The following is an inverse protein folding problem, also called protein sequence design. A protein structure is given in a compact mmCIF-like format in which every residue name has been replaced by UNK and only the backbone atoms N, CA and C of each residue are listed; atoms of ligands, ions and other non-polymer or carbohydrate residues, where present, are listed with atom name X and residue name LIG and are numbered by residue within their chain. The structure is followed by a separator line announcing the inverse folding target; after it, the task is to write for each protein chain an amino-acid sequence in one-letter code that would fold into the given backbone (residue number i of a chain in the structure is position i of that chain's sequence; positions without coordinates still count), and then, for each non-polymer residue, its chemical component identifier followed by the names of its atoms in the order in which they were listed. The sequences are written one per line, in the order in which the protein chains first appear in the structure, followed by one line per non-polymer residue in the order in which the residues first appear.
data_IF_057961318640
#
_entry.id   IF_057961318640
#
_cell.length_a   1.000
_cell.length_b   1.000
_cell.length_c   1.000
_cell.angle_alpha   90.00
_cell.angle_beta   90.00
_cell.angle_gamma   90.00
#
_symmetry.space_group_name_H-M   'P 1'
#
loop_
_entity.id
_entity.type
_entity.pdbx_description
1 polymer ?
#
# COMPACT_ATOMS: atom_id res chain seq x y z
N UNK A 1 -15.20 15.86 -15.22
CA UNK A 1 -13.92 16.28 -14.62
C UNK A 1 -14.21 17.67 -13.73
N UNK A 2 -13.41 17.81 -12.32
CA UNK A 2 -13.59 19.03 -11.76
C UNK A 2 -12.70 19.57 -11.99
N UNK A 3 -12.96 21.04 -12.63
CA UNK A 3 -11.97 22.18 -12.96
C UNK A 3 -11.35 22.60 -12.26
N UNK A 4 -10.90 22.24 -10.99
CA UNK A 4 -9.96 22.12 -10.15
C UNK A 4 -8.83 21.26 -9.55
N UNK A 5 -7.83 21.42 -8.66
CA UNK A 5 -7.25 20.04 -8.16
C UNK A 5 -8.17 18.65 -7.76
N UNK A 6 -7.60 17.83 -7.50
CA UNK A 6 -7.99 16.64 -7.20
C UNK A 6 -8.44 16.42 -6.02
N UNK A 7 -7.14 16.73 -4.71
CA UNK A 7 -7.46 17.11 -3.10
C UNK A 7 -8.44 17.84 -2.78
N UNK A 8 -9.23 19.15 -3.76
CA UNK A 8 -10.16 19.70 -3.22
C UNK A 8 -11.39 19.08 -3.02
N UNK A 9 -11.49 18.08 -3.87
CA UNK A 9 -13.14 17.18 -4.09
C UNK A 9 -12.94 16.42 -2.23
N UNK A 10 -11.97 16.10 -1.95
CA UNK A 10 -11.60 15.73 -0.43
C UNK A 10 -12.00 16.45 0.58
N UNK A 11 -12.19 16.12 2.02
CA UNK A 11 -12.02 16.38 3.04
C UNK A 11 -10.63 15.62 3.96
N UNK A 12 -10.10 14.57 3.75
CA UNK A 12 -8.78 14.36 4.18
C UNK A 12 -8.16 13.31 3.02
N UNK A 13 -7.11 13.50 3.11
CA UNK A 13 -5.79 12.61 1.97
C UNK A 13 -5.23 11.72 3.34
N UNK A 14 -5.12 10.34 3.07
CA UNK A 14 -4.99 9.38 3.74
C UNK A 14 -3.46 8.65 2.85
N UNK A 15 -2.03 9.01 3.20
CA UNK A 15 -1.43 8.63 2.89
C UNK A 15 -0.54 7.19 2.94
N UNK A 16 -0.38 6.51 2.55
CA UNK A 16 0.72 5.45 2.49
C UNK A 16 2.74 6.21 2.61
N UNK A 17 3.14 5.43 2.97
CA UNK A 17 4.55 6.11 3.88
C UNK A 17 5.68 5.44 2.88
N UNK A 18 6.17 4.74 2.73
CA UNK A 18 7.25 4.02 1.61
C UNK A 18 6.68 4.25 0.41
N UNK A 19 7.30 4.44 -0.65
CA UNK A 19 7.48 4.53 -2.05
C UNK A 19 6.12 5.83 -2.22
N UNK A 20 5.59 6.50 -1.27
CA UNK A 20 4.90 7.42 -1.84
C UNK A 20 5.29 8.97 -0.90
N UNK A 21 5.66 8.88 0.50
CA UNK A 21 6.32 10.19 1.21
C UNK A 21 7.70 10.25 0.86
N UNK A 22 8.30 8.50 1.42
CA UNK A 22 9.69 8.89 1.04
C UNK A 22 9.60 7.45 0.83
N UNK A 23 11.41 7.09 0.61
CA UNK A 23 11.65 5.59 0.16
C UNK A 23 13.32 5.33 0.74
N UNK A 24 13.09 4.68 2.13
CA UNK A 24 13.93 4.36 2.22
C UNK A 24 14.44 5.12 3.58
N UNK A 25 15.12 6.21 3.31
CA UNK A 25 15.56 7.20 4.08
C UNK A 25 15.38 8.62 2.97
N UNK A 26 15.06 8.83 2.20
CA UNK A 26 14.88 9.69 1.32
C UNK A 26 13.79 10.31 0.80
N UNK A 27 13.40 11.50 0.97
CA UNK A 27 12.16 12.11 0.76
C UNK A 27 11.57 12.25 -0.52
N UNK A 28 10.58 11.38 -1.09
CA UNK A 28 10.42 11.70 -2.22
C UNK A 28 10.25 12.88 -2.96
N UNK A 29 10.08 13.47 -3.84
CA UNK A 29 10.09 14.86 -4.63
C UNK A 29 8.93 15.39 -4.63
N UNK A 30 8.46 16.56 -4.04
CA UNK A 30 7.22 17.17 -4.19
C UNK A 30 6.25 16.62 -2.88
N UNK A 31 7.04 15.61 -1.70
CA UNK A 31 6.00 14.85 -1.01
C UNK A 31 5.70 15.79 -0.02
N UNK A 32 7.22 17.08 0.75
CA UNK A 32 6.93 18.27 1.69
C UNK A 32 5.94 19.01 1.34
N UNK A 33 6.22 19.45 -0.45
CA UNK A 33 5.08 20.40 -0.66
C UNK A 33 3.87 20.04 -0.69
N UNK A 34 3.52 18.96 -1.15
CA UNK A 34 2.49 17.97 -1.23
C UNK A 34 1.70 18.46 0.22
N UNK A 35 2.13 17.41 1.47
CA UNK A 35 1.47 17.86 2.61
C UNK A 35 1.19 19.13 3.52
N UNK A 36 2.59 20.02 2.66
CA UNK A 36 2.21 21.60 3.49
C UNK A 36 0.71 22.16 2.64
N UNK A 37 0.80 22.03 1.47
CA UNK A 37 -0.28 22.68 0.65
C UNK A 37 -1.65 22.38 0.96
N UNK A 38 -1.85 20.94 1.00
CA UNK A 38 -3.03 19.97 1.88
C UNK A 38 -3.29 21.12 3.21
N UNK A 39 -2.27 21.22 4.20
CA UNK A 39 -3.12 21.34 5.36
C UNK A 39 -2.87 23.03 5.52
N UNK A 40 -2.40 23.84 4.34
CA UNK A 40 -2.57 25.20 4.04
C UNK A 40 -3.92 25.36 3.52
N UNK A 41 -4.65 24.56 2.58
CA UNK A 41 -5.77 23.99 2.17
C UNK A 41 -6.81 24.14 3.32
N UNK A 42 -6.54 23.39 4.51
CA UNK A 42 -7.83 22.87 5.53
C UNK A 42 -8.08 21.39 5.12
N UNK A 43 -7.01 20.67 4.66
CA UNK A 43 -7.49 19.15 3.84
C UNK A 43 -6.92 19.00 5.17
N UNK A 44 -7.39 17.80 5.74
CA UNK A 44 -7.01 17.02 6.49
C UNK A 44 -6.19 15.64 5.96
N UNK A 45 -4.84 15.58 7.31
CA UNK A 45 -4.21 14.97 6.13
C UNK A 45 -3.34 13.58 7.78
N UNK A 46 -3.56 12.55 6.84
CA UNK A 46 -3.27 11.31 8.05
C UNK A 46 -2.26 9.97 6.89
N UNK A 47 -1.66 9.50 8.08
CA UNK A 47 -0.75 8.38 8.01
C UNK A 47 -0.91 6.99 7.83
N UNK A 48 -0.53 5.75 6.98
CA UNK A 48 -1.25 4.49 6.95
C UNK A 48 -0.27 4.33 6.60
N UNK A 49 0.61 2.84 7.67
CA UNK A 49 1.57 2.20 7.16
C UNK A 49 1.46 0.92 7.84
N UNK A 50 1.70 -0.11 6.53
CA UNK A 50 2.22 -1.71 7.53
C UNK A 50 2.57 -2.03 8.23
N UNK A 51 3.88 -0.99 8.55
CA UNK A 51 4.80 -1.41 9.40
C UNK A 51 4.93 -1.15 10.93
N UNK A 52 4.67 -2.62 11.37
CA UNK A 52 4.33 -2.56 13.14
C UNK A 52 5.51 -2.40 13.77
N UNK A 53 7.12 -1.95 13.20
CA UNK A 53 8.45 -1.82 13.60
C UNK A 53 8.24 -0.64 14.48
N UNK A 54 7.87 0.17 14.22
CA UNK A 54 7.64 1.67 14.84
C UNK A 54 6.81 2.08 15.24
N UNK A 55 6.47 2.60 16.38
CA UNK A 55 5.19 3.21 17.35
C UNK A 55 4.99 4.75 16.66
N UNK A 56 3.82 4.87 16.48
CA UNK A 56 3.10 6.21 15.59
C UNK A 56 3.76 7.46 15.70
N UNK A 57 4.44 7.69 17.25
CA UNK A 57 5.07 8.38 17.95
C UNK A 57 6.50 8.87 17.04
N UNK A 58 7.87 7.39 16.87
CA UNK A 58 8.47 7.36 16.11
C UNK A 58 8.55 7.49 14.40
N UNK A 59 7.14 7.23 13.74
CA UNK A 59 6.76 7.71 12.58
C UNK A 59 6.52 8.86 12.75
N UNK A 60 6.03 9.99 13.45
CA UNK A 60 5.83 11.08 13.09
C UNK A 60 7.17 11.94 13.49
N UNK A 61 7.76 11.31 14.20
CA UNK A 61 9.24 11.80 14.25
C UNK A 61 10.26 11.96 13.36
N UNK A 62 10.25 10.69 12.90
CA UNK A 62 10.78 10.09 11.14
C UNK A 62 10.27 11.49 9.92
N UNK A 63 9.20 10.96 9.98
CA UNK A 63 8.29 12.39 9.22
C UNK A 63 8.96 13.85 9.24
N UNK A 64 9.02 14.16 10.40
CA UNK A 64 8.92 15.52 11.15
C UNK A 64 10.44 15.83 10.71
N UNK A 65 11.92 15.11 10.52
CA UNK A 65 13.30 15.30 10.51
C UNK A 65 13.51 14.90 9.31
N UNK A 66 12.37 14.48 8.57
CA UNK A 66 12.33 14.72 6.93
C UNK A 66 11.38 15.69 6.33
N UNK A 67 11.23 16.97 7.04
CA UNK A 67 10.09 17.65 6.37
C UNK A 67 8.97 18.03 6.41
N UNK A 68 8.31 16.50 6.67
CA UNK A 68 6.76 16.52 6.30
C UNK A 68 6.50 16.89 7.94
N UNK A 69 5.21 17.35 7.96
CA UNK A 69 4.45 18.04 9.34
C UNK A 69 3.65 16.77 9.23
N UNK A 70 4.10 16.18 10.67
CA UNK A 70 3.22 14.73 11.20
C UNK A 70 3.26 15.38 12.55
N UNK A 71 1.97 14.59 13.34
CA UNK A 71 1.92 14.44 14.88
C UNK A 71 1.29 12.91 14.95
N UNK A 72 1.36 12.49 16.04
CA UNK A 72 1.42 11.25 16.28
C UNK A 72 -0.24 10.61 16.30
N UNK A 73 -0.73 11.27 16.69
CA UNK A 73 -2.20 11.40 15.93
C UNK A 73 -2.91 11.62 14.69
N UNK A 74 -1.81 11.87 14.07
CA UNK A 74 -1.84 11.53 12.11
C UNK A 74 -1.16 10.37 11.88
N UNK A 75 -0.74 9.49 12.63
CA UNK A 75 -0.52 8.42 11.82
C UNK A 75 -1.02 6.71 12.46
N UNK A 76 -1.52 6.12 11.84
CA UNK A 76 -2.08 4.94 11.59
C UNK A 76 -0.86 3.85 11.52
N UNK A 77 -1.16 2.89 12.57
CA UNK A 77 0.12 1.90 12.57
C UNK A 77 -0.64 0.38 12.15
N UNK A 78 0.13 -0.47 11.30
CA UNK A 78 -0.30 -2.08 11.66
C UNK A 78 -0.25 -2.55 12.97
N UNK A 79 0.94 -2.14 13.45
CA UNK A 79 1.20 -2.74 15.12
C UNK A 79 -0.20 -1.96 16.41
N UNK A 80 -0.29 -0.72 15.80
CA UNK A 80 -1.48 0.04 16.86
C UNK A 80 -2.64 -0.58 16.34
N UNK A 81 -3.68 -0.57 15.14
CA UNK A 81 -4.24 -1.47 15.04
C UNK A 81 -4.96 -2.82 15.37
N UNK A 82 -3.93 -3.42 15.28
CA UNK A 82 -3.46 -5.14 15.85
C UNK A 82 -4.04 -4.98 16.95
N UNK A 83 -3.25 -4.39 18.00
CA UNK A 83 -3.54 -4.10 19.57
C UNK A 83 -4.64 -4.24 19.60
N UNK A 84 -5.43 -2.78 19.47
CA UNK A 84 -7.02 -2.28 19.50
C UNK A 84 -7.63 -3.38 18.87
N UNK A 85 -7.53 -3.93 18.11
CA UNK A 85 -8.48 -5.04 17.28
C UNK A 85 -8.79 -6.53 18.45
N UNK A 86 -6.87 -7.06 18.96
CA UNK A 86 -7.01 -8.04 19.61
C UNK A 86 -7.60 -7.90 21.06
N UNK A 87 -7.74 -6.45 21.47
CA UNK A 87 -8.07 -5.74 22.82
C UNK A 87 -9.48 -5.94 23.06
N UNK A 88 -10.27 -5.28 21.97
CA UNK A 88 -11.59 -5.38 21.41
C UNK A 88 -12.48 -7.10 21.60
N UNK A 89 -11.42 -8.05 20.57
CA UNK A 89 -11.47 -9.46 20.34
C UNK A 89 -11.72 -10.20 21.87
N UNK A 90 -10.48 -9.90 22.41
CA UNK A 90 -10.25 -11.18 23.78
C UNK A 90 -10.42 -10.06 24.90
N UNK A 91 -10.89 -8.98 25.28
CA UNK A 91 -10.55 -8.22 26.16
C UNK A 91 -9.55 -7.66 26.75
N UNK A 92 -9.57 -6.76 28.07
CA UNK A 92 -8.35 -6.07 28.46
C UNK A 92 -8.08 -7.59 29.86
N UNK A 93 -6.55 -7.03 29.44
CA UNK A 93 -5.73 -8.28 30.25
C UNK A 93 -5.34 -9.31 29.50
N UNK A 94 -6.21 -9.90 28.43
CA UNK A 94 -5.45 -10.99 27.77
C UNK A 94 -4.30 -11.15 26.82
N UNK A 95 -3.79 -12.48 27.13
CA UNK A 95 -2.09 -12.68 27.18
C UNK A 95 -1.93 -12.60 25.86
N UNK A 96 -0.95 -12.10 25.45
CA UNK A 96 -0.20 -11.76 23.82
C UNK A 96 1.23 -12.36 24.23
N UNK A 97 1.33 -13.82 23.15
CA UNK A 97 2.56 -13.73 22.89
C UNK A 97 2.89 -13.07 21.65
N UNK A 98 4.04 -12.18 21.84
CA UNK A 98 4.86 -11.23 21.10
C UNK A 98 5.81 -11.20 19.77
N UNK A 99 5.49 -11.57 18.52
CA UNK A 99 6.80 -11.95 17.79
C UNK A 99 6.72 -10.87 16.96
N UNK A 100 7.66 -10.07 17.08
CA UNK A 100 8.01 -8.57 16.40
C UNK A 100 8.65 -7.89 17.17
N UNK A 101 9.02 -6.27 16.86
CA UNK A 101 9.56 -5.37 17.29
C UNK A 101 9.13 -4.96 18.64
N UNK A 102 10.18 -4.89 19.48
CA UNK A 102 9.90 -3.80 20.44
C UNK A 102 8.01 -3.13 20.62
N UNK A 103 8.71 -1.94 19.46
CA UNK A 103 7.01 -1.21 19.28
C UNK A 103 5.92 -1.79 19.66
N UNK A 104 5.74 -2.87 18.77
CA UNK A 104 4.67 -3.79 18.69
C UNK A 104 4.05 -4.25 19.95
N UNK A 105 5.30 -4.87 20.80
CA UNK A 105 5.19 -5.48 22.22
C UNK A 105 4.24 -4.19 22.97
N UNK A 106 4.60 -2.92 22.74
CA UNK A 106 4.02 -1.62 23.26
C UNK A 106 2.92 -1.46 23.36
N UNK A 107 2.76 -1.45 21.71
CA UNK A 107 1.30 -1.04 21.48
C UNK A 107 0.19 -2.31 22.19
N UNK A 108 0.89 -3.69 21.86
CA UNK A 108 0.02 -4.52 22.73
C UNK A 108 -0.02 -3.83 24.29
N UNK A 109 0.75 -3.78 25.37
CA UNK A 109 0.79 -2.97 26.45
C UNK A 109 -0.18 -1.68 26.36
N UNK A 110 -0.25 -0.78 25.17
CA UNK A 110 -0.80 0.31 25.55
C UNK A 110 -2.19 -0.05 25.38
N UNK A 111 -2.69 -1.10 24.46
CA UNK A 111 -4.26 -1.59 24.14
C UNK A 111 -4.38 -2.02 25.55
N UNK A 112 -3.92 -2.45 26.75
CA UNK A 112 -4.24 -2.88 27.97
C UNK A 112 -4.31 -4.50 28.32
N UNK A 113 -3.62 -5.15 27.25
CA UNK A 113 -3.28 -6.39 26.83
C UNK A 113 -2.01 -7.23 27.50
N UNK A 114 -1.97 -8.13 27.56
CA UNK A 114 -0.80 -8.53 28.73
C UNK A 114 0.24 -9.61 27.90
N UNK A 115 1.32 -8.94 27.55
CA UNK A 115 2.28 -9.67 26.87
C UNK A 115 3.24 -10.70 27.71
N UNK A 116 3.09 -11.88 27.19
CA UNK A 116 3.90 -13.16 27.52
C UNK A 116 5.38 -13.36 26.78
N UNK A 117 6.23 -13.80 27.34
CA UNK A 117 7.17 -14.21 27.28
C UNK A 117 7.52 -15.90 26.25
N UNK A 118 6.32 -17.22 26.59
CA UNK A 118 6.74 -18.22 25.82
C UNK A 118 5.09 -18.94 25.90
N UNK A 119 5.34 -19.84 24.87
CA UNK A 119 4.28 -21.20 24.88
C UNK A 119 3.95 -21.58 25.99
N UNK A 120 4.74 -21.50 27.39
CA UNK A 120 4.61 -22.11 28.50
C UNK A 120 3.43 -21.03 29.09
N UNK A 121 3.26 -19.98 28.90
CA UNK A 121 2.40 -19.15 29.39
C UNK A 121 0.61 -19.30 28.93
N UNK A 122 0.41 -20.08 27.98
CA UNK A 122 -0.46 -20.35 27.47
C UNK A 122 -1.07 -19.64 27.00
N UNK A 123 -0.48 -18.29 26.17
CA UNK A 123 -1.06 -16.81 25.97
C UNK A 123 -2.56 -17.65 24.79
N UNK A 124 -3.58 -16.34 25.08
CA UNK A 124 -4.82 -16.45 24.43
C UNK A 124 -4.60 -16.31 22.94
N UNK A 125 -3.70 -15.44 22.56
CA UNK A 125 -3.33 -15.63 20.88
C UNK A 125 -1.60 -14.88 20.75
N UNK A 126 -1.20 -15.47 19.71
CA UNK A 126 -0.19 -14.53 19.15
C UNK A 126 -0.52 -13.97 18.46
N UNK A 127 0.38 -12.71 18.19
CA UNK A 127 0.42 -11.58 17.15
C UNK A 127 1.51 -12.01 16.31
N UNK A 128 2.11 -11.67 15.48
CA UNK A 128 3.20 -11.15 14.46
C UNK A 128 3.13 -10.24 13.42
N UNK A 129 4.40 -9.57 13.53
CA UNK A 129 4.73 -8.59 13.09
C UNK A 129 6.45 -8.43 12.96
N UNK A 130 6.73 -7.53 11.80
CA UNK A 130 8.13 -7.28 11.91
C UNK A 130 8.96 -7.24 12.92
N UNK A 131 10.07 -7.85 12.66
CA UNK A 131 11.10 -7.37 13.77
C UNK A 131 12.78 -7.63 13.08
N UNK A 132 13.80 -6.65 13.59
CA UNK A 132 14.83 -7.08 12.87
C UNK A 132 15.19 -8.73 13.65
N UNK A 133 14.61 -8.93 15.40
CA UNK A 133 15.99 -9.69 15.80
C UNK A 133 14.58 -11.08 15.83
N UNK A 134 13.88 -10.82 15.01
CA UNK A 134 12.85 -12.19 15.02
C UNK A 134 13.58 -13.38 14.55
N UNK A 135 14.00 -14.36 15.15
CA UNK A 135 14.86 -15.43 14.45
C UNK A 135 13.72 -16.77 14.76
N UNK A 136 14.58 -17.87 14.44
CA UNK A 136 13.49 -19.56 14.21
C UNK A 136 13.33 -19.90 16.21
N UNK A 137 13.75 -19.26 16.59
CA UNK A 137 13.66 -19.33 18.49
C UNK A 137 12.24 -18.84 18.47
N UNK A 138 11.66 -17.43 18.30
CA UNK A 138 10.18 -17.04 18.34
C UNK A 138 9.51 -17.48 17.55
N UNK A 139 9.42 -18.07 16.20
CA UNK A 139 8.38 -18.66 15.11
C UNK A 139 8.76 -20.28 16.39
N UNK A 140 9.03 -20.75 16.75
CA UNK A 140 9.04 -22.09 17.32
C UNK A 140 8.40 -22.20 18.33
N UNK A 141 8.17 -21.04 19.62
CA UNK A 141 7.73 -20.63 20.43
C UNK A 141 5.90 -20.21 19.84
N UNK A 142 5.99 -19.37 18.86
CA UNK A 142 4.70 -19.15 18.28
C UNK A 142 3.78 -20.50 17.51
N UNK A 143 4.72 -21.32 16.80
CA UNK A 143 4.17 -22.40 16.39
C UNK A 143 3.71 -23.79 17.60
N UNK A 144 4.58 -23.52 18.84
CA UNK A 144 4.01 -24.33 19.76
C UNK A 144 2.08 -23.82 20.48
N UNK A 145 2.51 -21.94 20.78
CA UNK A 145 1.23 -21.62 21.15
C UNK A 145 0.40 -21.81 20.41
N UNK A 146 0.63 -21.86 18.74
CA UNK A 146 -0.82 -21.79 18.05
C UNK A 146 -1.19 -23.38 18.23
N UNK A 147 -0.43 -24.06 17.84
CA UNK A 147 -0.92 -25.62 17.69
C UNK A 147 -1.45 -25.79 19.57
N UNK A 148 -1.21 -25.39 20.56
CA UNK A 148 -2.08 -25.88 22.33
C UNK A 148 -3.01 -24.65 22.14
N UNK A 149 -3.74 -24.02 20.45
CA UNK A 149 -5.16 -23.27 20.64
C UNK A 149 -5.04 -22.14 20.71
N UNK A 150 -3.91 -21.12 21.30
CA UNK A 150 -3.91 -19.49 20.82
C UNK A 150 -4.44 -19.36 19.16
N UNK A 151 -5.17 -18.06 19.17
CA UNK A 151 -5.03 -17.26 17.99
C UNK A 151 -4.29 -16.88 16.93
N UNK A 152 -3.84 -16.84 16.10
CA UNK A 152 -3.03 -15.90 14.91
C UNK A 152 -3.32 -14.78 14.44
N UNK A 153 -2.65 -14.05 14.41
CA UNK A 153 -2.83 -12.76 14.26
C UNK A 153 -1.85 -12.00 13.67
N UNK A 154 -1.62 -11.12 12.74
CA UNK A 154 -0.55 -10.84 11.95
C UNK A 154 -1.02 -9.33 11.82
N UNK A 155 0.15 -8.80 11.65
CA UNK A 155 -0.36 -7.39 11.59
C UNK A 155 0.29 -6.89 9.86
N UNK A 156 0.71 -7.61 9.31
CA UNK A 156 0.55 -7.26 7.65
C UNK A 156 1.03 -8.87 7.06
N UNK A 157 0.74 -9.12 5.45
CA UNK A 157 1.36 -9.78 4.78
C UNK A 157 2.20 -9.66 4.03
N UNK A 158 3.19 -8.54 4.43
CA UNK A 158 3.91 -7.42 3.18
C UNK A 158 5.39 -8.56 3.20
N UNK A 159 5.43 -9.11 1.88
CA UNK A 159 6.35 -9.86 1.59
C UNK A 159 7.96 -9.71 1.89
N UNK A 160 8.04 -8.83 1.52
CA UNK A 160 9.76 -7.69 1.31
C UNK A 160 9.28 -6.51 2.20
N UNK A 161 10.52 -6.12 2.23
CA UNK A 161 10.66 -4.35 2.83
C UNK A 161 11.95 -4.36 1.97
N UNK A 162 11.28 -2.48 1.71
CA UNK A 162 12.85 -1.51 1.57
C UNK A 162 13.96 -1.82 2.10
N UNK A 163 15.28 -2.20 1.10
CA UNK A 163 16.24 -1.26 1.93
C UNK A 163 17.09 -0.86 1.28
N UNK A 164 18.41 -0.13 2.06
CA UNK A 164 19.53 0.41 0.66
C UNK A 164 20.46 -1.25 0.20
N UNK A 165 20.09 -2.73 0.46
CA UNK A 165 20.74 -3.68 -0.19
C UNK A 165 19.39 -4.48 -1.26
N UNK A 166 18.77 -3.62 -1.35
CA UNK A 166 17.78 -4.09 -2.52
C UNK A 166 16.38 -4.76 -1.68
N UNK A 167 15.36 -5.24 -1.88
CA UNK A 167 14.06 -5.77 -0.71
C UNK A 167 14.61 -6.92 -0.09
N UNK A 168 14.50 -7.24 1.25
CA UNK A 168 14.34 -7.86 1.84
C UNK A 168 13.13 -8.82 2.88
N UNK A 169 13.25 -9.96 3.62
CA UNK A 169 12.49 -10.26 3.45
C UNK A 169 11.43 -9.84 4.90
N UNK A 170 10.46 -9.25 4.37
CA UNK A 170 8.90 -8.59 5.19
C UNK A 170 8.74 -9.50 6.28
N UNK A 171 7.38 -9.39 7.02
CA UNK A 171 6.51 -10.20 7.66
C UNK A 171 6.38 -10.88 7.59
N UNK A 172 5.10 -10.88 6.36
CA UNK A 172 4.74 -11.58 5.34
C UNK A 172 5.84 -13.13 4.75
N UNK A 173 7.02 -12.93 4.51
CA UNK A 173 7.75 -14.07 4.41
C UNK A 173 7.65 -14.66 5.96
N UNK A 174 7.33 -14.24 6.90
CA UNK A 174 7.75 -15.29 8.12
C UNK A 174 6.28 -15.27 8.50
N UNK A 175 5.08 -14.84 8.27
CA UNK A 175 4.12 -15.51 8.07
C UNK A 175 4.14 -16.60 7.48
N UNK A 176 4.96 -16.77 6.41
CA UNK A 176 4.52 -17.77 5.59
C UNK A 176 4.70 -19.32 5.82
N UNK A 177 6.84 -18.48 6.50
CA UNK A 177 7.32 -19.52 7.55
C UNK A 177 6.41 -20.58 8.17
N UNK A 178 5.54 -19.52 9.34
CA UNK A 178 4.77 -20.85 10.04
C UNK A 178 3.99 -20.98 9.36
N UNK A 179 2.94 -20.37 8.29
CA UNK A 179 1.81 -21.26 7.62
C UNK A 179 2.59 -22.42 7.17
N UNK A 180 3.82 -22.56 7.05
CA UNK A 180 4.22 -24.02 5.97
C UNK A 180 4.37 -24.94 6.87
N UNK A 181 4.60 -24.56 8.24
CA UNK A 181 4.95 -25.45 9.46
C UNK A 181 3.13 -26.09 10.40
N UNK A 182 2.45 -24.73 10.00
CA UNK A 182 1.12 -25.52 10.63
C UNK A 182 0.41 -25.47 9.98
N UNK A 183 0.34 -25.81 8.39
CA UNK A 183 -0.40 -26.22 7.49
C UNK A 183 -1.85 -25.08 7.76
N UNK A 184 -1.61 -23.80 7.98
CA UNK A 184 -3.04 -23.18 8.39
C UNK A 184 -2.63 -21.98 8.33
N UNK A 185 -3.39 -20.70 7.84
CA UNK A 185 -3.38 -19.48 7.99
C UNK A 185 -3.46 -18.98 9.11
N UNK A 186 -3.17 -17.03 9.28
CA UNK A 186 -3.60 -16.45 10.27
C UNK A 186 -4.91 -16.73 10.13
N UNK A 187 -5.28 -16.33 11.78
CA UNK A 187 -6.88 -15.98 11.79
C UNK A 187 -7.48 -14.21 11.39
N UNK A 188 -6.27 -13.90 11.58
CA UNK A 188 -6.92 -12.46 10.69
C UNK A 188 -4.87 -11.74 10.45
N UNK A 189 -5.08 -11.12 9.33
CA UNK A 189 -4.21 -10.06 9.25
C UNK A 189 -4.79 -8.56 8.71
N UNK A 190 -3.86 -7.52 9.78
CA UNK A 190 -5.00 -6.34 10.13
C UNK A 190 -4.78 -4.82 9.07
N UNK A 191 -3.09 -5.60 8.58
CA UNK A 191 -2.95 -4.43 7.84
C UNK A 191 -3.33 -4.49 6.37
N UNK A 192 -3.08 -3.73 5.32
CA UNK A 192 -3.72 -3.30 4.39
C UNK A 192 -3.13 -4.18 3.72
N UNK A 193 -4.09 -5.44 2.52
CA UNK A 193 -5.26 -4.81 2.31
C UNK A 193 -6.58 -4.84 3.25
N UNK A 194 -6.50 -5.15 4.48
CA UNK A 194 -7.64 -4.84 4.96
C UNK A 194 -7.65 -3.26 5.26
N UNK A 195 -9.42 -2.95 5.49
CA UNK A 195 -9.45 -1.62 5.29
C UNK A 195 -9.20 -0.69 6.37
N UNK A 196 -8.83 -1.61 7.79
CA UNK A 196 -8.93 -1.09 9.37
C UNK A 196 -8.19 0.26 9.43
N UNK A 197 -7.18 0.26 8.73
CA UNK A 197 -6.07 1.18 9.05
C UNK A 197 -6.65 2.85 8.50
N UNK A 198 -7.01 2.41 6.93
CA UNK A 198 -7.81 3.82 6.26
C UNK A 198 -9.25 4.35 7.32
N UNK A 199 -10.31 3.24 7.59
CA UNK A 199 -11.45 3.39 8.25
C UNK A 199 -11.13 4.28 9.78
N UNK A 200 -10.29 4.00 9.93
CA UNK A 200 -9.43 4.09 11.81
C UNK A 200 -9.07 5.90 11.60
N UNK A 201 -7.91 6.04 10.23
CA UNK A 201 -7.68 7.17 9.87
C UNK A 201 -9.03 7.78 9.30
N UNK A 202 -9.54 7.85 8.59
CA UNK A 202 -10.89 8.53 8.14
C UNK A 202 -11.80 9.20 9.55
N UNK A 203 -11.99 8.10 9.92
CA UNK A 203 -13.11 7.93 11.64
C UNK A 203 -12.38 8.99 12.53
N UNK A 204 -11.33 9.04 12.89
CA UNK A 204 -10.29 10.10 14.11
C UNK A 204 -10.28 11.41 13.52
N UNK A 205 -10.26 11.79 12.18
CA UNK A 205 -10.65 13.00 11.97
C UNK A 205 -12.15 13.29 11.17
N UNK A 206 -12.97 12.37 11.35
CA UNK A 206 -14.54 12.70 10.84
C UNK A 206 -14.56 13.36 9.67
N UNK A 207 -14.06 12.27 9.18
CA UNK A 207 -13.98 12.65 7.68
C UNK A 207 -15.25 11.54 6.87
N UNK A 208 -15.62 12.36 5.46
CA UNK A 208 -16.69 11.75 4.46
C UNK A 208 -16.30 11.51 3.32
N UNK A 209 -15.15 12.00 2.74
CA UNK A 209 -14.90 12.17 2.01
C UNK A 209 -13.31 12.03 1.70
N UNK A 210 -12.80 10.53 1.95
CA UNK A 210 -11.20 10.03 2.09
C UNK A 210 -10.99 9.83 0.70
N UNK A 211 -9.46 10.21 0.49
CA UNK A 211 -8.53 9.97 -0.45
C UNK A 211 -7.60 9.05 -0.03
N UNK A 212 -7.43 7.93 -0.43
CA UNK A 212 -5.82 7.23 -0.13
C UNK A 212 -5.33 7.39 -1.51
N UNK A 213 -3.83 7.76 -0.98
CA UNK A 213 -2.54 7.83 -1.32
C UNK A 213 -2.14 6.73 -1.78
N UNK A 214 -1.76 5.99 -2.36
CA UNK A 214 -0.55 4.68 -2.78
C UNK A 214 -0.01 4.53 -3.51
N UNK A 215 1.22 3.31 -3.26
CA UNK A 215 1.98 2.69 -4.47
C UNK A 215 1.95 1.73 -4.97
N UNK A 216 0.98 0.97 -3.93
CA UNK A 216 0.79 -0.62 -4.03
C UNK A 216 -0.62 -0.74 -4.48
N UNK A 217 -1.08 -1.75 -5.59
CA UNK A 217 -2.18 -2.36 -6.14
C UNK A 217 -2.91 -3.15 -4.60
N UNK A 218 -1.55 -4.09 -4.42
CA UNK A 218 -2.31 -5.11 -3.46
C UNK A 218 -2.73 -5.16 -1.82
N UNK A 219 -2.10 -3.83 -1.97
CA UNK A 219 -2.36 -3.23 -0.38
C UNK A 219 -2.79 -1.97 -0.46
N UNK A 220 -2.39 -0.93 -0.94
CA UNK A 220 -3.33 0.58 -1.02
C UNK A 220 -4.70 0.72 -1.79
N UNK A 221 -4.72 0.33 -2.98
CA UNK A 221 -5.59 0.73 -3.76
C UNK A 221 -7.04 -0.88 -3.72
N UNK A 222 -6.30 -1.77 -3.52
CA UNK A 222 -7.51 -2.84 -2.62
C UNK A 222 -8.15 -2.45 -1.44
N UNK A 223 -7.44 -1.91 -0.58
CA UNK A 223 -7.41 -1.76 0.86
C UNK A 223 -8.34 -0.61 0.91
N UNK A 224 -8.59 0.38 0.01
CA UNK A 224 -9.15 1.55 -0.08
C UNK A 224 -10.55 1.12 -0.82
N UNK A 225 -10.64 0.52 -1.85
CA UNK A 225 -11.25 -0.09 -2.54
C UNK A 225 -11.99 -1.21 -1.29
N UNK A 226 -11.63 -2.13 -0.37
CA UNK A 226 -12.20 -2.23 0.66
C UNK A 226 -13.15 -1.71 1.72
N UNK A 227 -12.72 -0.36 1.79
CA UNK A 227 -13.06 0.70 2.54
C UNK A 227 -14.08 1.39 1.97
N UNK A 228 -14.22 1.33 1.08
CA UNK A 228 -14.96 2.32 0.19
C UNK A 228 -14.57 3.81 -0.19
N UNK A 229 -13.63 3.80 -0.32
CA UNK A 229 -12.49 4.91 -0.61
C UNK A 229 -12.10 4.78 -1.84
N UNK A 230 -12.20 6.10 -2.61
CA UNK A 230 -11.59 6.24 -3.56
C UNK A 230 -9.81 6.64 -3.42
N UNK A 231 -9.73 5.99 -4.47
CA UNK A 231 -7.84 5.83 -4.18
C UNK A 231 -7.03 6.53 -5.34
N UNK A 232 -5.86 7.24 -5.47
CA UNK A 232 -4.83 7.25 -6.11
C UNK A 232 -3.28 6.96 -6.59
N UNK A 233 -3.12 6.07 -6.92
CA UNK A 233 -1.49 5.47 -7.14
C UNK A 233 -0.86 6.52 -7.78
N UNK A 234 0.07 6.59 -6.94
CA UNK A 234 1.63 7.13 -7.49
C UNK A 234 2.67 5.96 -8.01
N UNK A 235 3.11 6.41 -9.00
CA UNK A 235 4.22 5.36 -9.81
C UNK A 235 5.59 5.43 -9.35
N UNK A 236 5.84 6.18 -8.27
CA UNK A 236 6.90 6.36 -7.72
C UNK A 236 7.57 5.27 -6.36
N UNK A 237 6.42 4.53 -6.51
CA UNK A 237 7.02 3.16 -5.71
C UNK A 237 7.27 2.07 -6.17
N UNK A 238 6.82 0.86 -5.41
CA UNK A 238 6.34 -0.92 -6.26
C UNK A 238 5.72 -0.79 -7.33
N UNK A 239 4.43 -0.75 -7.69
CA UNK A 239 3.48 -0.70 -8.61
C UNK A 239 3.70 -0.37 -10.11
N UNK A 240 3.64 -0.75 -11.24
CA UNK A 240 4.59 -0.29 -12.07
C UNK A 240 3.57 -0.28 -13.01
N UNK A 241 3.27 0.63 -14.19
CA UNK A 241 2.14 0.85 -15.28
C UNK A 241 1.97 -1.08 -15.99
N UNK A 242 2.52 -1.75 -16.09
CA UNK A 242 1.82 -2.95 -16.34
C UNK A 242 1.48 -3.57 -15.49
N UNK A 243 1.86 -3.75 -13.99
CA UNK A 243 1.15 -4.17 -12.73
C UNK A 243 -0.80 -3.70 -12.77
N UNK A 244 -0.72 -2.24 -12.93
CA UNK A 244 -1.90 -1.56 -13.43
C UNK A 244 -2.73 -2.07 -14.60
N UNK A 245 -2.22 -2.76 -16.03
CA UNK A 245 -2.78 -3.29 -17.02
C UNK A 245 -3.23 -4.61 -16.65
N UNK A 246 -2.65 -5.34 -15.83
CA UNK A 246 -3.39 -6.76 -15.17
C UNK A 246 -3.95 -6.60 -13.92
N UNK A 247 -4.04 -5.76 -13.31
CA UNK A 247 -4.92 -5.34 -12.05
C UNK A 247 -6.07 -6.27 -12.78
N UNK A 248 -6.51 -6.96 -11.08
CA UNK A 248 -8.40 -7.54 -10.68
C UNK A 248 -8.86 -6.42 -10.28
N UNK A 249 -10.59 -6.87 -10.70
CA UNK A 249 -10.84 -5.16 -10.60
C UNK A 249 -10.96 -4.77 -8.69
N UNK A 250 -10.32 -5.51 -7.78
CA UNK A 250 -10.15 -4.53 -6.19
C UNK A 250 -9.29 -4.35 -6.22
N UNK A 251 -8.34 -3.71 -7.65
CA UNK A 251 -6.69 -3.48 -7.47
C UNK A 251 -6.89 -2.52 -8.64
N UNK A 252 -7.90 -1.72 -8.76
CA UNK A 252 -7.98 -1.02 -10.01
C UNK A 252 -8.05 0.59 -9.19
N UNK A 253 -6.96 1.17 -9.43
CA UNK A 253 -7.43 2.30 -8.89
C UNK A 253 -8.20 3.30 -9.65
N UNK A 254 -8.56 4.76 -8.92
CA UNK A 254 -9.54 5.31 -9.47
C UNK A 254 -9.41 6.63 -10.45
N UNK A 255 -7.88 6.89 -9.62
CA UNK A 255 -6.93 7.70 -10.14
C UNK A 255 -5.12 7.42 -10.38
N UNK A 256 -4.58 7.69 -11.66
CA UNK A 256 -3.32 7.52 -12.03
C UNK A 256 -2.82 8.82 -11.51
N UNK A 257 -1.27 8.99 -11.30
CA UNK A 257 -0.62 10.26 -11.29
C UNK A 257 1.27 9.54 -11.18
N UNK A 258 1.67 10.49 -11.88
CA UNK A 258 3.28 9.96 -12.26
C UNK A 258 3.98 10.39 -10.76
N UNK A 259 3.04 11.72 -9.64
CA UNK A 259 3.86 11.50 -8.63
C UNK A 259 3.04 12.22 -7.59
N UNK A 260 2.65 13.41 -6.55
CA UNK A 260 1.97 13.76 -5.94
C UNK A 260 1.88 14.85 -6.29
N UNK A 261 2.28 15.65 -7.16
CA UNK A 261 1.91 16.69 -8.21
C UNK A 261 0.02 16.90 -9.03
N UNK A 262 -0.19 15.00 -9.08
CA UNK A 262 -1.31 14.33 -9.69
C UNK A 262 -2.29 15.47 -8.20
N UNK A 263 -2.61 15.50 -7.22
CA UNK A 263 -3.26 16.05 -5.87
C UNK A 263 -3.84 17.50 -6.33
N UNK A 264 -2.67 18.00 -6.89
CA UNK A 264 -3.15 20.08 -7.38
C UNK A 264 -2.84 20.03 -8.61
N UNK A 265 -2.48 19.70 -9.33
CA UNK A 265 -2.18 19.49 -11.04
C UNK A 265 -3.34 18.82 -11.95
N UNK A 266 -4.09 20.13 -12.68
CA UNK A 266 -5.59 18.43 -12.87
C UNK A 266 -4.62 17.90 -14.66
N UNK A 267 -3.42 18.29 -14.79
CA UNK A 267 -2.85 18.04 -16.04
C UNK A 267 -2.43 17.02 -15.31
N UNK A 268 -1.37 16.85 -14.58
CA UNK A 268 -0.62 15.36 -13.89
C UNK A 268 -1.53 14.33 -13.14
N UNK A 269 -2.50 14.15 -13.49
CA UNK A 269 -3.59 12.98 -13.04
C UNK A 269 -4.71 12.88 -13.69
N UNK A 270 -4.82 11.48 -13.76
CA UNK A 270 -5.67 10.81 -14.90
C UNK A 270 -6.69 10.59 -14.07
N UNK A 271 -8.10 9.95 -14.78
CA UNK A 271 -9.17 9.05 -13.90
C UNK A 271 -9.27 7.75 -14.99
N UNK A 272 -9.07 6.59 -13.59
CA UNK A 272 -8.87 5.29 -14.48
C UNK A 272 -10.09 4.19 -14.26
N UNK A 273 -10.78 3.77 -15.44
CA UNK A 273 -10.29 3.97 -16.59
C UNK A 273 -10.64 5.58 -17.48
N UNK A 274 -10.00 5.97 -18.60
CA UNK A 274 -10.22 7.20 -19.11
C UNK A 274 -11.61 7.34 -19.26
N UNK A 275 -12.00 8.74 -18.38
CA UNK A 275 -13.79 9.39 -18.69
C UNK A 275 -14.43 10.07 -19.75
N UNK A 276 -13.30 11.07 -20.47
CA UNK A 276 -13.40 11.53 -22.04
C UNK A 276 -12.28 10.93 -22.96
N UNK A 277 -12.97 11.36 -24.11
CA UNK A 277 -11.96 11.38 -25.12
C UNK A 277 -10.71 12.31 -25.22
N UNK A 278 -9.75 11.29 -25.25
CA UNK A 278 -8.32 11.93 -25.57
C UNK A 278 -7.98 11.29 -27.25
N UNK A 279 -6.21 12.33 -26.90
CA UNK A 279 -5.73 12.02 -28.74
C UNK A 279 -5.58 10.38 -28.49
N UNK A 280 -5.25 9.83 -27.88
CA UNK A 280 -5.41 7.93 -27.85
C UNK A 280 -5.99 7.08 -28.61
N UNK A 281 -5.57 6.26 -29.07
CA UNK A 281 -6.58 5.37 -29.59
C UNK A 281 -5.78 3.88 -28.93
N UNK A 282 -6.59 3.16 -28.55
CA UNK A 282 -5.99 1.61 -28.44
C UNK A 282 -7.01 0.73 -29.46
N UNK A 283 -6.50 0.06 -30.21
CA UNK A 283 -7.02 -1.22 -31.38
C UNK A 283 -5.84 -2.63 -30.35
N UNK A 284 -7.06 -3.66 -30.80
CA UNK A 284 -6.94 -4.80 -30.75
C UNK A 284 -6.19 -5.15 -31.71
N UNK A 285 -5.14 -6.04 -31.69
CA UNK A 285 -4.47 -6.67 -33.48
C UNK A 285 -3.84 -8.29 -31.93
N UNK A 286 -4.78 -9.34 -32.81
CA UNK A 286 -4.46 -10.37 -32.22
C UNK A 286 -4.93 -10.90 -30.52
N UNK A 287 -3.51 -11.12 -30.02
CA UNK A 287 -3.39 -10.97 -28.51
C UNK A 287 -3.05 -9.84 -28.21
N UNK A 288 -2.20 -8.51 -28.68
CA UNK A 288 -2.06 -7.64 -28.60
C UNK A 288 -2.77 -6.36 -28.61
N UNK A 289 -2.38 -4.93 -28.06
CA UNK A 289 -3.16 -4.23 -27.51
C UNK A 289 -2.07 -3.16 -29.18
N UNK A 290 -2.60 -2.35 -29.48
CA UNK A 290 -1.89 -1.21 -30.66
C UNK A 290 -2.27 0.24 -30.03
N UNK A 291 -1.42 0.83 -29.31
CA UNK A 291 -1.36 2.69 -28.71
C UNK A 291 -1.10 3.42 -30.17
N UNK A 292 -2.03 4.12 -30.93
CA UNK A 292 -1.75 5.07 -31.86
C UNK A 292 -2.22 6.87 -31.52
N UNK A 293 -1.78 7.78 -31.85
CA UNK A 293 -2.15 8.90 -31.65
C UNK A 293 -1.60 9.70 -31.03
N UNK A 294 -1.27 10.87 -30.42
CA UNK A 294 -0.92 11.74 -29.57
C UNK A 294 -2.05 12.24 -28.18
N UNK A 295 -1.08 13.06 -27.54
CA UNK A 295 -1.62 13.38 -26.07
C UNK A 295 -0.39 13.41 -24.91
N UNK A 296 -1.22 13.70 -23.57
CA UNK A 296 -0.71 13.70 -22.73
C UNK A 296 -0.66 11.98 -22.35
N UNK A 297 0.73 11.57 -21.51
CA UNK A 297 1.50 10.03 -21.51
C UNK A 297 0.51 9.73 -20.70
N UNK A 298 -0.39 10.30 -19.57
CA UNK A 298 -1.18 9.41 -18.33
C UNK A 298 -1.90 9.02 -19.12
N UNK A 299 -3.20 10.00 -20.23
CA UNK A 299 -4.26 9.45 -21.08
C UNK A 299 -3.54 8.23 -21.71
N UNK A 300 -2.58 8.17 -21.93
CA UNK A 300 -2.19 6.70 -23.09
C UNK A 300 -2.69 5.32 -21.94
N UNK A 301 -1.95 5.65 -20.64
CA UNK A 301 -2.05 4.62 -19.71
C UNK A 301 -3.65 4.27 -19.35
N UNK A 302 -4.49 5.07 -19.15
CA UNK A 302 -5.75 5.49 -18.92
C UNK A 302 -6.86 4.93 -19.81
N UNK A 303 -6.39 5.22 -21.42
CA UNK A 303 -7.17 4.11 -22.21
C UNK A 303 -6.83 2.70 -22.84
N UNK A 304 -5.03 2.62 -22.58
CA UNK A 304 -4.68 1.09 -22.12
C UNK A 304 -5.27 0.42 -21.34
N UNK A 305 -6.08 0.53 -20.15
CA UNK A 305 -6.44 0.49 -19.17
C UNK A 305 -7.62 -0.38 -19.34
N UNK A 306 -8.32 0.80 -19.51
CA UNK A 306 -9.79 0.89 -20.01
C UNK A 306 -10.05 0.13 -21.01
N UNK A 307 -9.45 -0.10 -22.13
CA UNK A 307 -9.52 -1.43 -23.53
C UNK A 307 -8.86 -2.81 -22.64
N UNK A 308 -7.96 -2.34 -21.75
CA UNK A 308 -8.02 -3.99 -21.22
C UNK A 308 -9.00 -4.47 -20.12
N UNK A 309 -8.94 -3.42 -19.29
CA UNK A 309 -10.43 -4.10 -18.07
C UNK A 309 -11.80 -4.15 -18.94
N UNK A 310 -12.00 -3.87 -20.16
CA UNK A 310 -13.27 -3.87 -20.86
C UNK A 310 -13.33 -5.62 -21.32
N UNK A 311 -12.25 -6.27 -21.45
CA UNK A 311 -11.99 -7.24 -21.92
C UNK A 311 -11.39 -9.11 -21.00
N UNK A 312 -12.44 -9.64 -21.08
CA UNK A 312 -11.81 -11.29 -20.56
C UNK A 312 -10.58 -11.80 -20.76
N UNK A 313 -10.34 -11.47 -22.28
CA UNK A 313 -8.77 -11.80 -22.14
C UNK A 313 -7.92 -10.79 -22.06
N UNK A 314 -7.18 -10.88 -21.56
CA UNK A 314 -5.46 -10.08 -21.14
C UNK A 314 -4.67 -9.90 -22.23
N UNK A 315 -4.88 -9.06 -22.51
CA UNK A 315 -3.24 -8.80 -23.69
C UNK A 315 -2.07 -9.31 -23.15
N UNK A 316 -1.32 -9.88 -24.04
CA UNK A 316 0.44 -10.34 -24.15
C UNK A 316 1.34 -9.41 -24.03
N UNK A 317 0.98 -8.33 -24.76
CA UNK A 317 1.76 -7.08 -24.70
C UNK A 317 0.93 -5.99 -25.58
N UNK A 318 1.93 -4.55 -25.52
CA UNK A 318 1.75 -3.57 -26.20
C UNK A 318 2.27 -3.17 -27.17
N UNK A 319 1.63 -2.94 -28.46
CA UNK A 319 2.83 -2.21 -29.48
C UNK A 319 2.31 -0.68 -29.89
N UNK A 320 3.57 0.15 -30.58
CA UNK A 320 3.40 1.29 -30.90
C UNK A 320 2.87 1.37 -32.22
N UNK A 321 2.28 2.13 -32.61
CA UNK A 321 2.25 2.59 -34.04
C UNK A 321 2.25 4.65 -33.64
N UNK A 322 3.14 4.71 -34.53
CA UNK A 322 3.72 6.00 -34.42
C UNK A 322 4.62 6.19 -33.48
N UNK A 323 5.42 7.54 -33.36
CA UNK A 323 6.77 7.93 -32.45
C UNK A 323 6.21 8.12 -31.04
N UNK A 324 5.34 8.63 -31.32
CA UNK A 324 4.77 9.08 -29.72
C UNK A 324 3.71 8.16 -28.90
N UNK A 325 3.40 7.16 -29.33
CA UNK A 325 2.79 6.08 -29.15
C UNK A 325 4.47 5.64 -28.79
N UNK A 326 5.40 5.24 -29.13
CA UNK A 326 6.66 4.50 -29.26
C UNK A 326 7.48 5.35 -27.83
N UNK A 327 7.43 6.16 -27.71
CA UNK A 327 7.81 7.77 -26.90
C UNK A 327 7.24 6.76 -25.27
N UNK A 328 6.28 6.99 -25.13
CA UNK A 328 5.01 6.93 -24.00
C UNK A 328 5.73 5.47 -23.68
N UNK A 329 5.23 4.34 -24.56
CA UNK A 329 5.53 2.96 -24.11
C UNK A 329 6.95 2.43 -23.69
N UNK A 330 8.06 3.62 -24.06
CA UNK A 330 9.45 3.98 -23.37
C UNK A 330 9.41 4.22 -21.97
N UNK A 331 8.54 5.32 -22.11
CA UNK A 331 8.83 6.13 -21.16
C UNK A 331 8.16 5.36 -19.71
N UNK A 332 6.90 4.41 -19.78
CA UNK A 332 6.45 3.63 -18.83
C UNK A 332 6.59 2.02 -18.94
N UNK A 333 8.01 2.05 -19.48
CA UNK A 333 8.38 0.68 -19.79
C UNK A 333 7.69 -0.49 -19.94
N UNK A 334 6.32 -0.61 -21.32
CA UNK A 334 5.81 -1.28 -21.36
C UNK A 334 5.97 -1.58 -22.68
N UNK A 335 7.29 -1.20 -23.53
CA UNK A 335 8.21 -1.73 -24.65
C UNK A 335 8.57 -3.29 -24.30
N UNK A 336 8.61 -3.86 -25.21
CA UNK A 336 9.09 -5.45 -25.32
C UNK A 336 10.65 -5.36 -24.70
N UNK A 337 11.41 -5.94 -23.86
CA UNK A 337 12.93 -6.26 -23.81
C UNK A 337 13.10 -6.97 -25.02
N UNK A 338 14.06 -6.39 -26.00
CA UNK A 338 14.78 -6.93 -26.73
C UNK A 338 14.90 -8.38 -25.97
N UNK A 339 14.61 -9.34 -26.62
CA UNK A 339 14.99 -10.66 -26.30
C UNK A 339 16.39 -10.68 -26.42
N UNK A 340 17.31 -11.29 -25.90
CA UNK A 340 18.94 -10.96 -26.41
C UNK A 340 18.63 -12.17 -27.26
N UNK A 341 19.07 -12.42 -28.36
CA UNK A 341 19.43 -13.31 -29.14
C UNK A 341 20.47 -14.20 -28.12
N UNK A 342 19.96 -15.32 -27.73
CA UNK A 342 21.40 -16.33 -27.19
C UNK A 342 21.65 -16.46 -28.68
N UNK A 343 22.76 -16.30 -28.76
CA UNK A 343 23.52 -16.59 -29.84
C UNK A 343 24.31 -18.08 -29.34
N UNK A 344 24.03 -19.00 -30.53
CA UNK A 344 24.67 -20.31 -30.59
C UNK A 344 25.94 -20.16 -30.21
#
# INVERSE_FOLDING_TARGET
MTQGPLATAYDIVIFDLDGVLYLVDQVIPGAVAAVSELRRAGIAVAYATNNASRSAQSVAELLTSMGIAAAPEDVVTSGGATAATLAERFGPGASVLVIGAPALRAEVVGAGLRPVDGAADKPDVVVQGYGPEVGWADLAEASVAIRAGAAWYATNADRTLPSPRGPLPGNGSLVAALRTALGREPDAIVGKPDPGLFVEAAKARGARRPLVVGDRLDTDVEGARRAGMDSILVLTGVSQPRDVLTAVPQQRPDFLAADLAGLFDPAAVVAVPASTATGWQVRRDGERWVLSGDGEPLDALAELYRAQWATAQPAVAVDADGDAASAVLREFGLTRRPTSASGA
#
